data_IF_849702878838
#
_entry.id   IF_849702878838
#
_cell.length_a   1.000
_cell.length_b   1.000
_cell.length_c   1.000
_cell.angle_alpha   90.00
_cell.angle_beta   90.00
_cell.angle_gamma   90.00
#
_symmetry.space_group_name_H-M   'P 1'
#
loop_
_entity.id
_entity.type
_entity.pdbx_description
1 polymer ?
#
# COMPACT_ATOMS: atom_id res chain seq x y z
N UNK A 1 18.47 -0.95 10.64
CA UNK A 1 18.83 0.37 10.25
C UNK A 1 18.40 1.46 10.90
N UNK A 2 18.95 2.74 10.84
CA UNK A 2 18.71 3.32 11.34
C UNK A 2 18.14 4.75 10.53
N UNK A 3 16.70 4.65 10.72
CA UNK A 3 15.61 5.85 9.67
C UNK A 3 15.60 6.90 10.26
N UNK A 4 16.08 7.34 11.68
CA UNK A 4 15.45 8.13 12.12
C UNK A 4 13.83 8.39 13.14
N UNK A 5 14.00 7.38 13.22
CA UNK A 5 12.61 6.92 13.92
C UNK A 5 11.80 6.53 12.82
N UNK A 6 11.70 6.39 11.73
CA UNK A 6 10.95 5.97 10.96
C UNK A 6 11.02 4.64 11.03
N UNK A 7 10.58 3.86 11.00
CA UNK A 7 10.03 1.95 10.60
C UNK A 7 9.40 1.45 9.65
N UNK A 8 10.75 0.75 8.98
CA UNK A 8 10.35 -0.01 7.54
C UNK A 8 10.34 -1.66 8.04
N UNK A 9 9.45 -2.15 7.73
CA UNK A 9 9.19 -3.40 7.92
C UNK A 9 8.58 -4.23 6.38
N UNK A 10 9.77 -5.25 6.13
CA UNK A 10 9.51 -5.72 4.89
C UNK A 10 8.45 -7.49 5.29
N UNK A 11 7.16 -7.11 4.66
CA UNK A 11 6.40 -8.47 4.87
C UNK A 11 6.57 -9.71 3.83
N UNK A 12 7.40 -9.72 3.08
CA UNK A 12 7.65 -10.83 1.76
C UNK A 12 7.62 -10.33 0.56
N UNK A 13 8.30 -10.71 0.13
CA UNK A 13 8.45 -10.26 -1.70
C UNK A 13 8.38 -8.84 -1.93
N UNK A 14 7.99 -8.44 -2.14
CA UNK A 14 8.00 -6.51 -2.65
C UNK A 14 6.97 -5.69 -2.06
N UNK A 15 6.53 -6.62 -0.68
CA UNK A 15 5.57 -6.34 0.26
C UNK A 15 6.21 -5.02 1.44
N UNK A 16 5.96 -3.70 1.33
CA UNK A 16 6.59 -3.33 2.67
C UNK A 16 5.87 -2.40 3.13
N UNK A 17 6.04 -2.23 4.55
CA UNK A 17 5.11 -1.35 5.78
C UNK A 17 6.19 -0.46 5.80
N UNK A 18 5.72 0.92 5.92
CA UNK A 18 6.32 2.12 6.66
C UNK A 18 5.83 2.99 7.45
N UNK A 19 6.18 2.91 9.06
CA UNK A 19 5.42 3.60 9.74
C UNK A 19 6.08 4.63 9.98
N UNK A 20 5.77 5.77 9.73
CA UNK A 20 6.22 7.53 9.98
C UNK A 20 6.56 8.02 11.40
N UNK A 21 7.08 9.16 11.65
CA UNK A 21 7.38 9.68 12.72
C UNK A 21 6.00 10.45 13.44
N UNK A 22 5.29 10.72 12.63
CA UNK A 22 3.27 10.87 12.80
C UNK A 22 2.78 9.88 12.93
N UNK A 23 3.05 8.53 13.09
CA UNK A 23 2.58 7.44 13.12
C UNK A 23 0.90 6.96 11.54
N UNK A 24 1.55 7.95 10.82
CA UNK A 24 0.89 7.16 9.28
C UNK A 24 1.14 5.55 9.28
N UNK A 25 1.00 5.19 8.74
CA UNK A 25 0.96 3.49 7.98
C UNK A 25 0.96 3.74 6.72
N UNK A 26 2.02 3.53 5.64
CA UNK A 26 2.13 3.27 3.99
C UNK A 26 2.28 2.16 3.80
N UNK A 27 1.84 1.06 3.14
CA UNK A 27 1.98 0.09 2.25
C UNK A 27 2.20 -0.17 1.05
N UNK A 28 3.10 -0.77 0.63
CA UNK A 28 3.78 -0.12 -1.03
C UNK A 28 3.50 -1.94 -1.49
N UNK A 29 2.63 -2.58 -2.43
CA UNK A 29 2.57 -3.34 -3.26
C UNK A 29 1.82 -4.44 -1.77
N UNK A 30 0.63 -4.12 -1.54
CA UNK A 30 0.36 -5.12 -0.43
C UNK A 30 -0.49 -6.33 -1.06
N UNK A 31 0.33 -7.65 -0.69
CA UNK A 31 0.48 -8.65 -0.59
C UNK A 31 0.52 -9.30 0.37
N UNK A 32 -0.27 -9.76 1.35
CA UNK A 32 -0.03 -10.41 2.60
C UNK A 32 -0.70 -11.68 2.80
N UNK A 33 -1.82 -11.81 2.33
CA UNK A 33 -2.73 -12.95 2.75
C UNK A 33 -2.17 -14.31 1.83
N UNK A 34 -1.73 -14.41 0.75
CA UNK A 34 -1.61 -15.28 0.05
C UNK A 34 -0.04 -15.42 -0.27
N UNK A 35 0.71 -14.22 0.46
CA UNK A 35 2.45 -14.46 0.59
C UNK A 35 2.91 -15.54 1.54
N UNK A 36 3.07 -16.37 1.04
CA UNK A 36 4.09 -17.28 1.83
C UNK A 36 5.29 -16.47 3.16
N UNK A 37 5.75 -15.49 2.29
CA UNK A 37 6.70 -14.95 3.59
C UNK A 37 6.35 -14.22 4.49
N UNK A 38 5.02 -13.84 3.94
CA UNK A 38 4.04 -12.67 5.16
C UNK A 38 4.05 -13.74 6.43
N UNK A 39 4.47 -12.85 7.75
CA UNK A 39 4.55 -14.09 8.89
C UNK A 39 2.99 -13.70 9.18
N UNK A 40 1.87 -14.68 9.68
CA UNK A 40 0.77 -14.92 10.16
C UNK A 40 0.57 -13.52 10.88
N UNK A 41 1.34 -13.36 11.84
CA UNK A 41 1.21 -11.82 13.12
C UNK A 41 0.83 -10.51 12.65
N UNK A 42 1.19 -10.56 10.87
CA UNK A 42 1.41 -9.48 10.50
C UNK A 42 -0.13 -9.94 9.06
N UNK A 43 -0.60 -10.93 8.60
CA UNK A 43 -1.74 -10.73 8.05
C UNK A 43 -2.78 -9.75 8.09
N UNK A 44 -2.88 -9.15 9.08
CA UNK A 44 -4.17 -8.86 9.24
C UNK A 44 -3.75 -7.71 9.93
N UNK A 45 -3.61 -6.70 8.77
CA UNK A 45 -3.12 -5.49 8.63
C UNK A 45 -4.19 -4.46 9.49
N UNK A 46 -3.87 -3.69 10.18
CA UNK A 46 -4.31 -2.89 11.34
C UNK A 46 -4.85 -1.64 11.38
N UNK A 47 -4.23 -0.49 10.64
CA UNK A 47 -3.95 0.13 9.98
C UNK A 47 -3.55 0.69 8.70
N UNK A 48 -3.70 1.33 7.68
CA UNK A 48 -3.38 1.90 6.34
C UNK A 48 -3.60 3.40 6.32
N UNK A 49 -3.21 4.59 5.91
CA UNK A 49 -3.08 5.49 5.86
C UNK A 49 -2.77 6.17 3.96
N UNK A 50 -1.48 5.51 3.49
CA UNK A 50 -1.54 5.23 1.98
C UNK A 50 -1.25 4.04 1.68
N UNK A 51 -1.26 3.64 0.27
CA UNK A 51 -1.28 2.38 0.06
C UNK A 51 -0.82 2.52 -1.38
N UNK A 52 0.84 2.28 -1.76
CA UNK A 52 1.30 2.77 -3.14
C UNK A 52 1.94 1.18 -3.87
N UNK A 53 1.10 1.16 -4.92
CA UNK A 53 1.25 -0.12 -5.97
C UNK A 53 1.84 0.16 -7.11
N UNK A 54 3.12 -0.45 -7.60
CA UNK A 54 3.21 -0.51 -8.24
C UNK A 54 3.23 -0.74 -9.65
N UNK A 55 2.50 -1.90 -9.65
CA UNK A 55 1.91 -2.91 -11.26
C UNK A 55 1.03 -3.69 -10.78
N UNK A 56 0.06 -4.09 -11.64
CA UNK A 56 -1.12 -4.72 -11.18
C UNK A 56 -0.91 -6.28 -11.23
N UNK A 57 0.51 -7.05 -11.28
CA UNK A 57 0.23 -8.34 -10.91
C UNK A 57 -0.18 -8.76 -9.37
N UNK A 58 -0.60 -10.04 -9.52
CA UNK A 58 -1.27 -10.52 -8.38
C UNK A 58 -0.15 -10.60 -6.92
N UNK A 59 0.88 -11.19 -7.17
CA UNK A 59 1.77 -10.78 -5.93
C UNK A 59 1.85 -9.59 -5.63
N UNK A 60 1.51 -8.30 -6.02
CA UNK A 60 1.79 -7.49 -6.20
C UNK A 60 0.85 -6.51 -5.42
N UNK A 61 -0.44 -6.28 -6.58
CA UNK A 61 -1.84 -5.53 -5.99
C UNK A 61 -2.57 -6.68 -4.83
N UNK A 62 -2.26 -7.74 -4.95
CA UNK A 62 -2.66 -8.51 -3.88
C UNK A 62 -4.04 -8.21 -3.01
N UNK A 63 -4.01 -7.74 -1.81
CA UNK A 63 -5.32 -7.61 -1.24
C UNK A 63 -5.52 -6.07 -1.01
N UNK A 64 -5.14 -5.70 -2.04
CA UNK A 64 -5.81 -3.57 -2.14
C UNK A 64 -6.81 -3.42 -1.62
N UNK A 65 -7.62 -4.25 -2.81
CA UNK A 65 -9.02 -4.05 -2.88
C UNK A 65 -9.83 -4.04 -1.60
N UNK A 66 -9.46 -5.58 -0.83
CA UNK A 66 -10.03 -5.44 0.49
C UNK A 66 -9.55 -4.62 1.53
N UNK A 67 -8.26 -4.16 1.62
CA UNK A 67 -7.48 -3.84 2.44
C UNK A 67 -8.09 -1.87 2.37
N UNK A 68 -8.53 -1.30 1.25
CA UNK A 68 -9.02 -0.24 0.90
C UNK A 68 -10.58 -0.09 0.98
N UNK A 69 -11.12 -0.85 0.97
CA UNK A 69 -12.95 -0.95 1.46
C UNK A 69 -12.61 -0.75 2.74
N UNK A 70 -11.84 -1.81 3.59
CA UNK A 70 -11.68 -1.63 5.32
C UNK A 70 -10.71 -0.01 6.10
N UNK A 71 -9.99 -0.05 4.92
CA UNK A 71 -9.29 1.67 5.81
C UNK A 71 -8.91 2.48 4.84
N UNK A 72 -9.87 2.50 3.64
CA UNK A 72 -9.72 4.07 3.29
C UNK A 72 -8.65 4.43 3.05
N UNK A 73 -7.74 3.87 2.91
CA UNK A 73 -6.20 4.80 2.87
C UNK A 73 -6.28 5.30 1.14
N UNK A 74 -5.14 6.36 1.09
CA UNK A 74 -5.09 6.95 0.01
C UNK A 74 -4.61 6.28 -1.13
N UNK A 75 -4.81 5.49 -2.24
CA UNK A 75 -4.24 5.22 -3.39
C UNK A 75 -3.38 5.61 -4.28
N UNK A 76 -1.88 5.35 -4.17
CA UNK A 76 -1.30 5.71 -5.75
C UNK A 76 -1.32 4.83 -6.40
N UNK A 77 -1.12 5.00 -7.89
CA UNK A 77 -0.78 3.87 -8.40
C UNK A 77 -0.84 4.79 -10.03
N UNK A 78 -0.33 3.87 -11.43
CA UNK A 78 -0.78 4.53 -12.61
C UNK A 78 -2.46 4.11 -12.88
N UNK A 79 -3.04 5.09 -13.84
CA UNK A 79 -4.28 5.39 -14.24
C UNK A 79 -5.26 3.90 -14.63
N UNK A 80 -4.52 3.35 -15.03
CA UNK A 80 -4.88 2.21 -15.86
C UNK A 80 -5.59 1.34 -14.39
N UNK A 81 -4.39 1.36 -13.62
CA UNK A 81 -4.71 0.56 -12.35
C UNK A 81 -5.67 0.73 -10.99
N UNK A 82 -5.97 2.48 -11.12
CA UNK A 82 -6.48 3.45 -10.34
C UNK A 82 -7.83 2.81 -11.17
N UNK A 83 -8.23 3.02 -12.15
CA UNK A 83 -9.28 2.77 -13.33
C UNK A 83 -9.59 1.16 -12.80
N UNK A 84 -9.01 0.44 -12.62
CA UNK A 84 -9.15 -0.76 -12.34
C UNK A 84 -9.95 -1.23 -10.75
N UNK A 85 -8.88 -0.47 -10.10
CA UNK A 85 -9.86 -0.08 -8.65
C UNK A 85 -10.96 0.62 -8.08
N UNK A 86 -11.41 1.48 -9.43
CA UNK A 86 -12.85 2.68 -9.08
C UNK A 86 -13.46 1.61 -9.96
N UNK A 87 -13.52 0.65 -10.34
CA UNK A 87 -14.32 -0.46 -10.97
C UNK A 87 -14.93 -1.39 -9.38
N UNK A 88 -14.01 -1.61 -8.68
CA UNK A 88 -14.04 -2.26 -7.67
C UNK A 88 -14.91 -1.83 -6.61
N UNK A 89 -15.01 -0.58 -6.76
CA UNK A 89 -15.94 0.36 -5.58
C UNK A 89 -14.75 1.48 -4.70
N UNK A 90 -13.24 1.29 -4.96
CA UNK A 90 -12.25 2.18 -4.33
C UNK A 90 -12.38 3.12 -4.99
N UNK A 91 -12.56 4.06 -4.23
CA UNK A 91 -12.75 5.55 -3.79
C UNK A 91 -11.14 6.43 -4.26
N UNK A 92 -10.43 6.16 -2.94
CA UNK A 92 -9.19 6.83 -3.02
C UNK A 92 -8.20 6.82 -3.62
N UNK A 93 -8.60 7.06 -5.09
CA UNK A 93 -7.43 6.80 -5.77
C UNK A 93 -7.03 7.97 -6.26
N UNK A 94 -5.21 8.20 -6.51
CA UNK A 94 -4.84 9.44 -7.11
C UNK A 94 -3.91 8.62 -7.99
N UNK A 95 -4.14 9.07 -9.47
CA UNK A 95 -3.28 8.52 -10.10
C UNK A 95 -2.11 9.60 -10.57
N UNK A 96 -0.95 8.56 -10.70
CA UNK A 96 0.47 8.76 -11.42
C UNK A 96 1.25 7.96 -12.28
N UNK A 97 2.54 8.70 -12.76
CA UNK A 97 2.93 7.74 -13.60
C UNK A 97 4.45 7.82 -13.76
N UNK A 98 5.53 7.21 -13.63
CA UNK A 98 7.27 7.48 -13.55
C UNK A 98 7.59 9.32 -14.04
N UNK A 99 8.47 9.25 -13.38
CA UNK A 99 8.76 10.83 -13.50
C UNK A 99 8.36 11.81 -12.59
N UNK A 100 6.93 11.36 -11.71
CA UNK A 100 6.99 12.41 -11.08
C UNK A 100 6.68 12.83 -9.87
N UNK A 101 6.31 13.57 -9.17
CA UNK A 101 6.18 13.48 -7.59
C UNK A 101 4.47 13.64 -6.79
N UNK A 102 4.17 13.41 -6.19
CA UNK A 102 2.85 13.73 -5.74
C UNK A 102 2.88 13.71 -4.05
N UNK A 103 2.50 14.63 -3.27
CA UNK A 103 2.11 14.72 -1.76
C UNK A 103 0.82 13.92 -1.50
N UNK A 104 1.00 12.97 -0.74
CA UNK A 104 0.25 12.38 -0.17
C UNK A 104 -0.13 12.63 1.25
N UNK A 105 -1.16 13.45 1.82
CA UNK A 105 -1.12 13.74 2.90
C UNK A 105 -0.12 14.89 3.51
N UNK A 106 0.37 14.29 4.64
CA UNK A 106 1.80 14.64 5.38
C UNK A 106 2.78 13.71 5.08
N UNK A 107 2.81 13.25 4.02
CA UNK A 107 3.67 11.85 3.93
C UNK A 107 4.87 12.52 3.11
#
# INVERSE_FOLDING_TARGET
>A
MNLNGLKLTWLGHATFRIQTLKGKTIIIDPWVMGNPACPDSEKNVKSVDAMLITHGHGDHIGDAVEIAKKHHPKIVGIPELCGWLKKKGVKETSEMNKGGTQQVEDI
#
